data_IF_338713918808
#
_entry.id   IF_338713918808
#
_cell.length_a   1.000
_cell.length_b   1.000
_cell.length_c   1.000
_cell.angle_alpha   90.00
_cell.angle_beta   90.00
_cell.angle_gamma   90.00
#
_symmetry.space_group_name_H-M   'P 1'
#
loop_
_entity.id
_entity.type
_entity.pdbx_description
1 polymer ?
#
# COMPACT_ATOMS: atom_id res chain seq x y z
N UNK A 1 -53.39 -73.71 18.76
CA UNK A 1 -53.58 -72.85 19.89
C UNK A 1 -52.44 -72.00 19.43
N UNK A 2 -51.95 -71.21 19.14
CA UNK A 2 -50.85 -69.84 18.66
C UNK A 2 -51.63 -68.39 19.10
N UNK A 3 -51.11 -68.18 20.16
CA UNK A 3 -51.45 -66.79 20.30
C UNK A 3 -49.92 -65.89 19.65
N UNK A 4 -50.41 -65.39 18.55
CA UNK A 4 -49.46 -64.46 18.00
C UNK A 4 -49.68 -62.54 18.33
N UNK A 5 -49.03 -62.48 19.62
CA UNK A 5 -49.07 -61.29 19.57
C UNK A 5 -47.91 -60.00 19.68
N UNK A 6 -48.90 -58.93 18.42
CA UNK A 6 -47.83 -57.90 17.48
C UNK A 6 -47.63 -56.69 18.73
N UNK A 7 -46.97 -56.33 18.66
CA UNK A 7 -46.11 -55.65 19.03
C UNK A 7 -45.68 -54.70 18.39
N UNK A 8 -46.84 -53.65 18.56
CA UNK A 8 -46.88 -51.75 17.85
C UNK A 8 -45.62 -51.50 18.24
N UNK A 9 -44.35 -51.12 17.74
CA UNK A 9 -43.20 -50.12 17.98
C UNK A 9 -43.50 -48.80 17.59
N UNK A 10 -43.79 -47.89 18.29
CA UNK A 10 -44.36 -46.43 17.87
C UNK A 10 -43.12 -45.70 17.75
N UNK A 11 -42.52 -45.04 16.86
CA UNK A 11 -41.19 -44.14 16.71
C UNK A 11 -41.33 -43.37 16.82
N UNK A 12 -41.43 -42.56 17.77
CA UNK A 12 -41.38 -40.95 17.89
C UNK A 12 -39.86 -40.49 16.97
N UNK A 13 -40.48 -39.59 15.82
CA UNK A 13 -39.52 -39.03 15.07
C UNK A 13 -39.85 -37.53 15.99
N UNK A 14 -38.69 -37.18 16.57
CA UNK A 14 -38.73 -35.99 17.21
C UNK A 14 -37.60 -35.41 16.32
N UNK A 15 -38.06 -34.44 15.46
CA UNK A 15 -38.19 -33.19 14.48
C UNK A 15 -37.51 -32.22 15.09
N UNK A 16 -36.37 -32.32 15.35
CA UNK A 16 -35.01 -31.34 15.51
C UNK A 16 -34.70 -30.47 14.78
N UNK A 17 -35.58 -29.40 14.81
CA UNK A 17 -35.33 -28.07 14.10
C UNK A 17 -34.27 -27.74 14.22
N UNK A 18 -33.74 -27.50 12.89
CA UNK A 18 -31.94 -26.72 13.25
C UNK A 18 -32.20 -25.15 13.32
N UNK A 19 -31.83 -24.84 14.72
CA UNK A 19 -31.57 -23.37 14.91
C UNK A 19 -30.60 -22.93 14.20
N UNK A 20 -30.52 -22.09 13.21
CA UNK A 20 -29.57 -21.43 12.18
C UNK A 20 -29.50 -20.52 13.30
N UNK A 21 -28.30 -20.66 14.01
CA UNK A 21 -28.05 -19.44 14.41
C UNK A 21 -27.24 -18.52 13.44
N UNK A 22 -27.68 -17.38 13.20
CA UNK A 22 -27.68 -16.19 12.97
C UNK A 22 -26.65 -15.47 13.37
N UNK A 23 -25.20 -15.61 12.91
CA UNK A 23 -24.10 -15.07 13.25
C UNK A 23 -24.57 -13.45 12.41
N UNK A 24 -25.05 -12.95 14.03
CA UNK A 24 -25.49 -11.49 13.84
C UNK A 24 -23.63 -10.55 13.76
N UNK A 25 -23.19 -10.46 13.00
CA UNK A 25 -22.40 -10.30 12.63
C UNK A 25 -22.19 -8.62 13.15
N UNK A 26 -22.54 -8.03 14.24
CA UNK A 26 -22.43 -6.67 14.79
C UNK A 26 -21.08 -6.08 14.86
N UNK A 27 -20.76 -5.46 13.16
CA UNK A 27 -19.81 -5.11 13.34
C UNK A 27 -19.70 -3.82 14.32
N UNK A 28 -19.06 -3.90 15.51
CA UNK A 28 -19.40 -2.92 16.42
C UNK A 28 -19.22 -1.25 15.42
N UNK A 29 -19.66 -0.64 15.48
CA UNK A 29 -19.64 0.99 14.87
C UNK A 29 -18.24 1.61 15.57
N UNK A 30 -17.76 1.98 15.56
CA UNK A 30 -16.54 2.91 15.98
C UNK A 30 -17.27 3.68 16.50
N UNK A 31 -17.11 3.90 18.28
CA UNK A 31 -18.41 4.89 19.15
C UNK A 31 -17.71 6.45 18.68
N UNK A 32 -16.69 6.59 18.13
CA UNK A 32 -15.91 7.83 17.64
C UNK A 32 -16.17 8.07 16.10
N UNK A 33 -16.25 9.21 15.68
CA UNK A 33 -16.07 9.95 14.24
C UNK A 33 -15.11 9.09 13.22
N UNK A 34 -14.40 8.81 12.58
CA UNK A 34 -13.11 8.34 12.10
C UNK A 34 -12.35 9.77 11.65
N UNK A 35 -11.11 9.39 12.30
CA UNK A 35 -9.97 10.27 11.98
C UNK A 35 -9.55 10.07 10.81
N UNK A 36 -9.01 11.58 9.69
CA UNK A 36 -9.10 11.47 8.78
C UNK A 36 -7.31 11.98 8.95
N UNK A 37 -6.32 11.59 8.58
CA UNK A 37 -4.71 11.86 8.23
C UNK A 37 -4.58 12.44 6.58
N UNK A 38 -3.83 13.62 6.97
CA UNK A 38 -2.99 14.29 5.79
C UNK A 38 -2.10 13.47 5.89
N UNK A 39 -1.17 13.21 4.51
CA UNK A 39 0.02 12.41 4.56
C UNK A 39 0.83 13.17 3.40
N UNK A 40 2.05 13.92 3.87
CA UNK A 40 2.99 14.22 2.82
C UNK A 40 4.64 13.50 2.89
N UNK A 41 4.61 12.93 1.61
CA UNK A 41 5.22 12.04 1.33
C UNK A 41 6.51 13.03 0.58
N UNK A 42 7.85 12.97 1.06
CA UNK A 42 8.75 14.04 0.22
C UNK A 42 9.61 12.97 -0.50
N UNK A 43 10.11 12.40 -1.75
CA UNK A 43 10.94 11.97 -2.05
C UNK A 43 12.65 12.82 -2.69
N UNK A 44 13.91 12.17 -2.02
CA UNK A 44 15.03 13.13 -2.16
C UNK A 44 15.85 12.69 -2.82
N UNK A 45 16.36 12.72 -3.72
CA UNK A 45 17.75 12.32 -4.21
C UNK A 45 19.44 13.37 -3.41
N UNK A 46 19.50 12.15 -2.72
CA UNK A 46 20.84 13.03 -1.77
C UNK A 46 22.08 12.92 -2.41
N UNK A 47 22.62 13.63 -2.76
CA UNK A 47 24.54 13.61 -3.43
C UNK A 47 25.65 13.10 -2.99
N UNK A 48 26.81 12.94 -3.29
CA UNK A 48 27.84 12.48 -2.47
C UNK A 48 28.15 13.32 -1.52
N UNK A 49 27.94 14.76 -1.62
CA UNK A 49 28.18 15.53 -0.35
C UNK A 49 27.18 15.71 0.79
N UNK A 50 26.07 14.36 0.55
CA UNK A 50 25.23 14.53 1.42
C UNK A 50 24.45 15.86 1.35
N UNK A 51 24.33 16.75 0.26
CA UNK A 51 23.16 17.41 -0.49
C UNK A 51 21.86 16.65 -0.96
N UNK A 52 20.93 17.45 -0.39
CA UNK A 52 19.82 17.15 -1.35
C UNK A 52 19.83 17.79 -2.56
N UNK A 53 19.71 17.10 -4.04
CA UNK A 53 20.37 17.54 -5.38
C UNK A 53 18.82 17.45 -6.04
N UNK A 54 17.72 16.40 -5.48
CA UNK A 54 16.55 16.65 -6.05
C UNK A 54 15.49 16.36 -4.86
N UNK A 55 14.04 16.98 -4.76
CA UNK A 55 13.08 16.89 -3.99
C UNK A 55 11.88 17.19 -4.64
N UNK A 56 10.84 16.21 -4.17
CA UNK A 56 9.63 15.94 -4.68
C UNK A 56 8.59 15.57 -3.75
N UNK A 57 7.53 16.07 -3.71
CA UNK A 57 6.80 16.20 -2.40
C UNK A 57 5.31 15.59 -2.99
N UNK A 58 4.34 14.54 -2.49
CA UNK A 58 3.27 14.24 -2.60
C UNK A 58 2.63 14.09 -1.81
N UNK A 59 1.03 14.53 -1.76
CA UNK A 59 0.46 14.35 -0.53
C UNK A 59 -0.97 14.34 -1.09
N UNK A 60 -2.04 13.06 0.21
CA UNK A 60 -3.06 12.62 -0.02
C UNK A 60 -3.77 12.81 1.31
N UNK A 61 -5.15 12.81 1.77
CA UNK A 61 -5.80 12.18 2.70
C UNK A 61 -6.42 10.81 2.61
N UNK A 62 -6.26 9.99 3.66
CA UNK A 62 -6.79 9.10 4.60
C UNK A 62 -7.49 8.84 5.59
N UNK A 63 -8.41 8.36 5.53
CA UNK A 63 -9.58 8.03 6.41
C UNK A 63 -8.82 6.77 7.44
N UNK A 64 -9.38 6.83 8.62
CA UNK A 64 -8.67 5.73 9.59
C UNK A 64 -9.25 3.98 8.79
N UNK A 65 -8.07 3.44 9.07
CA UNK A 65 -8.03 1.67 8.60
C UNK A 65 -9.12 1.81 7.02
N UNK A 66 -8.63 2.97 6.33
CA UNK A 66 -8.61 3.09 4.92
C UNK A 66 -7.92 2.74 4.07
N UNK A 67 -7.83 2.46 2.91
CA UNK A 67 -6.81 2.24 1.56
C UNK A 67 -7.20 3.97 0.81
N UNK A 68 -5.68 4.20 0.15
CA UNK A 68 -5.49 5.18 -0.25
C UNK A 68 -4.02 5.13 -1.34
N UNK A 69 -3.98 5.35 -2.80
CA UNK A 69 -2.70 5.39 -3.33
C UNK A 69 -2.89 6.95 -4.09
N UNK A 70 -1.21 6.84 -4.17
CA UNK A 70 -0.84 8.03 -5.38
C UNK A 70 -0.42 7.41 -6.26
N UNK A 71 -0.77 7.94 -7.51
CA UNK A 71 0.01 7.43 -9.11
C UNK A 71 0.33 8.65 -9.73
N UNK A 72 1.20 9.16 -10.14
CA UNK A 72 2.36 9.96 -10.60
C UNK A 72 3.17 9.59 -11.78
N UNK A 73 3.20 10.04 -12.73
CA UNK A 73 4.07 9.53 -13.59
C UNK A 73 4.10 9.94 -15.17
N UNK A 74 4.70 9.40 -16.02
CA UNK A 74 5.35 9.97 -17.26
C UNK A 74 5.42 7.85 -17.89
N UNK A 75 4.54 7.99 -19.04
CA UNK A 75 4.85 7.35 -20.11
C UNK A 75 5.69 7.55 -20.75
N UNK A 76 6.75 6.20 -21.08
CA UNK A 76 7.74 6.50 -21.98
C UNK A 76 7.87 5.37 -22.97
N UNK A 77 8.25 6.37 -24.24
CA UNK A 77 8.09 4.92 -25.33
C UNK A 77 9.58 4.20 -25.52
N UNK A 78 9.41 2.90 -25.38
CA UNK A 78 10.71 1.92 -25.94
C UNK A 78 10.43 1.38 -27.21
N UNK A 79 11.45 1.08 -27.61
CA UNK A 79 11.16 0.06 -28.68
C UNK A 79 11.48 -1.39 -28.56
N UNK A 80 10.81 -1.77 -28.71
CA UNK A 80 10.60 -3.51 -28.23
C UNK A 80 11.68 -4.36 -28.80
N UNK A 81 11.90 -4.17 -30.01
CA UNK A 81 12.32 -5.79 -30.90
C UNK A 81 12.81 -4.36 -32.32
N UNK A 82 13.60 -4.91 -33.28
CA UNK A 82 14.08 -4.85 -34.61
C UNK A 82 13.03 -4.48 -35.45
N UNK A 83 11.69 -4.74 -35.51
CA UNK A 83 10.31 -4.44 -35.87
C UNK A 83 9.84 -3.48 -35.59
N UNK A 84 9.93 -2.64 -34.63
CA UNK A 84 9.82 -1.20 -34.36
C UNK A 84 8.22 -1.22 -33.48
N UNK A 85 7.74 -2.14 -32.66
CA UNK A 85 7.13 -2.34 -32.21
C UNK A 85 7.85 -1.20 -31.07
N UNK A 86 6.55 -0.50 -30.42
CA UNK A 86 6.39 1.03 -29.62
C UNK A 86 5.66 -0.06 -28.30
N UNK A 87 6.80 -0.28 -26.95
CA UNK A 87 6.25 -0.12 -25.67
C UNK A 87 6.21 0.91 -24.76
N UNK A 88 4.94 1.07 -23.66
CA UNK A 88 5.00 2.45 -22.94
C UNK A 88 5.24 1.58 -21.76
N UNK A 89 6.29 2.61 -20.99
CA UNK A 89 6.61 1.77 -19.72
C UNK A 89 6.10 3.73 -18.87
N UNK A 90 5.64 2.58 -17.53
CA UNK A 90 5.28 3.74 -16.60
C UNK A 90 6.70 4.22 -15.79
N UNK A 91 6.52 5.79 -15.75
CA UNK A 91 8.10 6.14 -15.29
C UNK A 91 7.44 7.14 -14.08
N UNK A 92 7.83 7.21 -12.96
CA UNK A 92 7.47 7.85 -12.05
C UNK A 92 7.32 7.29 -10.14
N UNK A 93 6.46 8.02 -9.55
CA UNK A 93 5.81 7.45 -8.45
C UNK A 93 4.62 6.91 -8.05
N UNK A 94 4.69 5.76 -7.41
CA UNK A 94 3.70 5.18 -6.82
C UNK A 94 3.95 4.55 -6.06
N UNK A 95 2.28 4.78 -4.55
CA UNK A 95 2.26 5.04 -3.61
C UNK A 95 1.31 4.34 -2.68
N UNK A 96 1.10 3.21 -1.85
CA UNK A 96 -0.13 2.37 -1.27
C UNK A 96 -0.49 2.62 0.03
N UNK A 97 -1.08 3.26 0.64
CA UNK A 97 -0.94 3.62 1.73
C UNK A 97 -2.17 2.48 2.49
N UNK A 98 -2.53 1.70 3.31
CA UNK A 98 -3.30 1.29 4.15
C UNK A 98 -3.36 0.66 5.61
N UNK A 99 -4.67 0.75 5.82
CA UNK A 99 -4.47 0.68 7.49
C UNK A 99 -4.21 1.61 8.25
N UNK A 100 -4.51 2.80 8.04
CA UNK A 100 -3.55 3.89 8.37
C UNK A 100 -4.81 3.91 9.93
N UNK A 101 -3.64 4.87 11.08
CA UNK A 101 -4.65 4.70 12.51
C UNK A 101 -3.97 5.53 13.39
N UNK A 102 -4.30 5.92 14.53
CA UNK A 102 -3.52 5.84 15.53
C UNK A 102 -3.24 4.75 16.60
N UNK A 103 -1.91 4.80 17.37
CA UNK A 103 -1.16 3.80 18.40
C UNK A 103 -0.25 5.02 18.60
N UNK A 104 -1.15 5.24 20.08
CA UNK A 104 -0.47 5.98 21.51
C UNK A 104 0.29 7.36 20.69
N UNK A 105 -0.27 8.27 20.39
CA UNK A 105 0.15 9.24 19.48
C UNK A 105 0.88 9.68 18.47
N UNK A 106 0.68 8.06 17.84
CA UNK A 106 2.06 7.68 16.72
C UNK A 106 0.69 7.51 15.28
N UNK A 107 1.32 8.36 14.49
CA UNK A 107 0.79 7.42 13.05
C UNK A 107 1.41 5.61 12.62
N UNK A 108 0.46 5.13 12.45
CA UNK A 108 0.48 3.61 12.18
C UNK A 108 0.42 2.96 10.71
N UNK A 109 1.06 2.90 9.28
CA UNK A 109 0.19 2.18 8.19
C UNK A 109 1.35 1.48 7.73
N UNK A 110 0.73 0.26 6.64
CA UNK A 110 1.21 -0.35 5.72
C UNK A 110 1.52 0.53 4.83
N UNK A 111 2.97 0.75 4.54
CA UNK A 111 3.24 1.49 2.83
C UNK A 111 4.00 0.14 1.77
N UNK A 112 3.62 0.60 0.45
CA UNK A 112 4.18 -0.05 -0.35
C UNK A 112 4.20 1.12 -1.10
N UNK A 113 5.64 1.25 -2.35
CA UNK A 113 6.10 2.31 -3.13
C UNK A 113 6.91 1.89 -3.93
N UNK A 114 6.40 2.41 -5.11
CA UNK A 114 7.70 2.32 -6.48
C UNK A 114 7.94 3.71 -6.67
N UNK A 115 8.87 3.86 -6.83
CA UNK A 115 9.91 5.01 -7.37
C UNK A 115 10.57 4.78 -8.90
N UNK A 116 10.54 4.89 -9.87
CA UNK A 116 11.02 4.95 -10.58
C UNK A 116 11.92 5.98 -11.55
N UNK A 117 12.79 6.54 -12.16
CA UNK A 117 13.44 6.89 -13.14
C UNK A 117 13.73 6.52 -14.41
N UNK A 118 14.53 7.54 -15.09
CA UNK A 118 15.13 7.13 -16.59
C UNK A 118 16.55 7.95 -15.37
N UNK A 119 17.68 7.09 -16.25
CA UNK A 119 18.65 7.03 -16.07
C UNK A 119 19.40 8.53 -17.22
N UNK A 120 20.42 9.42 -16.65
CA UNK A 120 20.25 10.76 -17.46
C UNK A 120 21.42 10.27 -18.52
N UNK A 121 22.77 9.14 -17.70
CA UNK A 121 23.26 8.61 -19.21
C UNK A 121 22.78 7.82 -20.43
N UNK A 122 21.63 7.35 -20.50
CA UNK A 122 21.26 6.50 -21.68
C UNK A 122 20.75 7.33 -22.71
N UNK A 123 20.84 8.72 -22.42
CA UNK A 123 20.29 9.74 -23.79
C UNK A 123 21.05 9.35 -25.53
N UNK A 124 21.34 8.40 -25.38
CA UNK A 124 21.85 7.67 -26.67
C UNK A 124 21.11 7.50 -27.57
N UNK A 125 20.20 8.38 -28.35
CA UNK A 125 19.15 8.05 -29.58
C UNK A 125 19.15 6.40 -29.86
N UNK A 126 20.30 5.48 -29.59
CA UNK A 126 20.05 4.38 -30.43
C UNK A 126 20.39 2.87 -29.38
N UNK A 127 20.20 3.78 -28.28
CA UNK A 127 20.11 2.45 -27.14
C UNK A 127 18.98 2.61 -26.28
N UNK A 128 18.21 1.98 -25.83
CA UNK A 128 16.99 1.76 -24.91
C UNK A 128 17.06 2.46 -23.69
N UNK A 129 16.31 3.01 -23.00
CA UNK A 129 16.48 4.10 -21.68
C UNK A 129 16.84 3.07 -20.51
N UNK A 130 18.08 3.63 -19.82
CA UNK A 130 17.98 2.88 -18.57
C UNK A 130 16.82 3.15 -17.13
N UNK A 131 16.18 1.94 -17.31
CA UNK A 131 15.11 1.81 -15.54
C UNK A 131 15.55 2.34 -14.82
N UNK A 132 15.43 2.96 -13.68
CA UNK A 132 16.16 2.45 -12.44
C UNK A 132 14.96 2.68 -11.51
N UNK A 133 14.91 1.88 -10.78
CA UNK A 133 13.46 1.37 -9.94
C UNK A 133 13.64 1.04 -8.99
N UNK A 134 13.39 1.83 -7.52
CA UNK A 134 12.87 1.51 -5.90
C UNK A 134 11.92 1.15 -5.64
N UNK A 135 11.65 -0.09 -5.41
CA UNK A 135 10.41 -0.86 -4.67
C UNK A 135 10.73 -1.62 -3.47
N UNK A 136 9.53 -0.92 -2.61
CA UNK A 136 9.75 -1.17 -1.21
C UNK A 136 8.61 -1.15 -0.02
N UNK A 137 7.95 -2.41 0.89
CA UNK A 137 7.03 -2.59 1.45
C UNK A 137 7.44 -2.31 2.95
N UNK A 138 6.84 -1.68 3.93
CA UNK A 138 6.94 -1.59 5.07
C UNK A 138 5.60 -1.22 6.23
N UNK A 139 5.79 -1.93 7.60
CA UNK A 139 5.03 -1.17 8.27
C UNK A 139 5.80 0.00 9.11
N UNK A 140 4.91 0.88 8.75
CA UNK A 140 5.76 2.29 9.19
C UNK A 140 5.21 3.03 10.54
N UNK A 141 5.70 3.51 11.64
CA UNK A 141 5.12 3.52 12.83
C UNK A 141 5.77 5.06 13.11
N UNK A 142 5.30 6.28 13.27
CA UNK A 142 5.80 7.72 13.07
C UNK A 142 4.97 8.66 13.61
N UNK A 143 6.10 9.26 14.67
CA UNK A 143 5.26 10.56 15.12
C UNK A 143 4.73 11.70 14.38
N UNK A 144 3.48 11.41 15.20
CA UNK A 144 2.91 12.33 14.50
C UNK A 144 3.13 14.09 14.69
N UNK A 145 2.56 15.28 13.03
CA UNK A 145 3.49 16.12 12.69
C UNK A 145 5.09 15.89 12.41
N UNK A 146 5.85 15.15 12.22
CA UNK A 146 7.22 15.11 11.88
C UNK A 146 7.87 14.42 10.88
N UNK A 147 8.39 15.43 10.48
CA UNK A 147 8.98 14.23 8.59
C UNK A 147 9.92 12.91 9.68
N UNK A 148 9.82 11.83 8.68
CA UNK A 148 10.38 10.93 9.55
C UNK A 148 10.58 9.92 8.15
N UNK A 149 12.04 9.62 8.29
CA UNK A 149 12.29 8.79 6.72
C UNK A 149 11.52 7.71 7.03
N UNK A 150 10.85 6.69 6.02
CA UNK A 150 10.37 5.77 6.27
C UNK A 150 11.17 4.74 5.37
N UNK A 151 12.11 5.41 4.22
CA UNK A 151 12.70 4.53 3.11
C UNK A 151 14.11 5.02 2.98
N UNK A 152 15.25 4.72 2.54
CA UNK A 152 16.31 4.85 2.08
C UNK A 152 17.28 3.61 1.83
N UNK A 153 17.85 3.98 0.61
CA UNK A 153 18.80 3.14 -0.15
C UNK A 153 19.65 4.20 -1.44
N UNK A 154 20.81 3.26 -0.88
CA UNK A 154 22.10 4.18 -1.78
C UNK A 154 21.80 3.81 -3.15
N UNK A 155 22.21 4.41 -3.58
CA UNK A 155 22.54 3.94 -5.40
C UNK A 155 23.62 3.28 -5.46
N UNK A 156 23.43 2.65 -6.48
CA UNK A 156 23.82 1.20 -6.71
C UNK A 156 24.75 1.13 -7.62
N UNK A 157 24.69 2.45 -8.65
CA UNK A 157 26.16 3.00 -9.80
C UNK A 157 26.26 4.10 -9.74
N UNK A 158 26.66 5.13 -8.44
CA UNK A 158 27.15 6.30 -7.81
C UNK A 158 27.33 6.27 -6.35
N UNK A 159 27.60 7.41 -6.00
CA UNK A 159 27.67 7.92 -4.80
C UNK A 159 26.58 8.55 -4.90
N UNK A 160 25.37 8.60 -3.29
CA UNK A 160 24.27 9.24 -3.01
C UNK A 160 23.47 8.42 -2.85
N UNK A 161 21.96 8.32 -2.40
CA UNK A 161 21.04 7.93 -1.96
C UNK A 161 19.95 8.23 -2.53
N UNK A 162 19.01 7.39 -2.31
CA UNK A 162 16.99 7.93 -2.70
C UNK A 162 16.68 7.99 -1.17
N UNK A 163 15.85 8.89 -0.67
CA UNK A 163 15.50 8.79 0.62
C UNK A 163 14.19 9.31 0.33
N UNK A 164 13.19 8.54 1.45
CA UNK A 164 11.85 9.05 1.53
C UNK A 164 11.26 9.69 2.78
N UNK A 165 10.82 10.71 2.80
CA UNK A 165 10.36 10.89 4.43
C UNK A 165 8.78 10.95 4.15
N UNK A 166 8.07 10.55 5.37
CA UNK A 166 6.39 10.95 5.62
C UNK A 166 6.33 11.67 7.36
N UNK A 167 5.51 12.69 6.71
CA UNK A 167 4.93 13.12 7.83
C UNK A 167 3.31 13.12 7.43
N UNK A 168 3.15 12.83 8.79
CA UNK A 168 1.24 12.23 9.06
C UNK A 168 0.53 13.47 10.07
N UNK A 169 -0.29 13.75 9.55
CA UNK A 169 -0.88 15.36 10.62
C UNK A 169 -2.46 14.63 10.66
N UNK A 170 -3.24 14.77 11.77
CA UNK A 170 -4.69 14.79 11.82
C UNK A 170 -5.35 15.71 11.06
N UNK A 171 -6.40 15.90 10.78
CA UNK A 171 -7.49 16.51 10.45
C UNK A 171 -8.48 16.86 11.22
N UNK A 172 -9.08 18.19 11.82
CA UNK A 172 -9.96 18.54 13.03
C UNK A 172 -11.14 18.27 11.64
#
# INVERSE_FOLDING_TARGET
VKKTILFCLILAFTAGTPRLFAQENTGKVPDSPPHFFHLLFTVEEVGDSGKIVNSRSYSTTISDHSYNQIRTGTKVPVKSSDKGDIQYIDVGVSVDCRDAHEVNGKFSAGITADISSIAADAETASQPPILRQNRWQANSLIPMGKPTVIFSSDNLQGKGKLQVELTATILE
#
